data_IF_087856397535
#
_entry.id   IF_087856397535
#
_cell.length_a   1.000
_cell.length_b   1.000
_cell.length_c   1.000
_cell.angle_alpha   90.00
_cell.angle_beta   90.00
_cell.angle_gamma   90.00
#
_symmetry.space_group_name_H-M   'P 1'
#
loop_
_entity.id
_entity.type
_entity.pdbx_description
1 polymer ?
#
# COMPACT_ATOMS: atom_id res chain seq x y z
N UNK A 1 4.84 6.33 7.93
CA UNK A 1 4.01 6.23 7.49
C UNK A 1 3.01 7.40 7.56
N UNK A 2 2.48 7.83 6.45
CA UNK A 2 1.50 9.03 5.78
C UNK A 2 0.14 8.69 6.20
N UNK A 3 -0.64 9.17 7.71
CA UNK A 3 -1.76 8.86 7.90
C UNK A 3 -2.97 8.40 7.28
N UNK A 4 -2.60 8.79 6.24
CA UNK A 4 -3.97 8.43 4.97
C UNK A 4 -3.38 6.93 4.45
N UNK A 5 -2.10 6.63 4.36
CA UNK A 5 -2.11 5.11 4.17
C UNK A 5 -2.74 3.80 4.94
N UNK A 6 -2.24 4.32 6.14
CA UNK A 6 -2.86 3.40 7.48
C UNK A 6 -4.28 3.53 7.35
N UNK A 7 -5.37 4.70 7.10
CA UNK A 7 -6.46 4.53 7.01
C UNK A 7 -7.37 3.88 5.27
N UNK A 8 -6.37 3.90 4.31
CA UNK A 8 -6.54 3.35 3.25
C UNK A 8 -6.59 1.87 3.76
N UNK A 9 -5.65 1.69 4.30
CA UNK A 9 -5.52 0.13 4.71
C UNK A 9 -6.85 -0.49 5.16
N UNK A 10 -7.41 0.03 6.46
CA UNK A 10 -8.12 0.12 7.66
C UNK A 10 -9.41 -0.32 6.35
N UNK A 11 -9.58 0.98 5.55
CA UNK A 11 -10.98 0.76 4.92
C UNK A 11 -11.09 0.05 3.72
N UNK A 12 -9.61 -0.50 3.20
CA UNK A 12 -10.44 -1.82 1.97
C UNK A 12 -9.79 -2.90 2.61
N UNK A 13 -9.04 -3.22 4.11
CA UNK A 13 -8.78 -4.53 4.18
C UNK A 13 -10.06 -4.49 5.48
N UNK A 14 -10.64 -3.44 5.80
CA UNK A 14 -11.70 -4.09 7.35
C UNK A 14 -13.07 -3.40 7.25
N UNK A 15 -12.87 -2.70 6.59
CA UNK A 15 -14.42 -2.13 6.58
C UNK A 15 -15.87 -3.15 5.81
N UNK A 16 -16.72 -3.14 6.29
CA UNK A 16 -17.73 -3.26 5.92
C UNK A 16 -18.25 -2.48 4.67
N UNK A 17 -18.09 -3.43 3.44
CA UNK A 17 -18.89 -3.21 2.21
C UNK A 17 -20.03 -1.57 2.43
N UNK A 18 -20.70 -1.81 2.53
CA UNK A 18 -21.63 -0.52 3.54
C UNK A 18 -20.49 0.56 3.59
N UNK A 19 -19.78 0.39 5.08
CA UNK A 19 -19.74 1.63 5.20
C UNK A 19 -18.31 2.33 3.98
N UNK A 20 -18.01 1.27 3.36
CA UNK A 20 -17.39 1.81 2.01
C UNK A 20 -17.65 2.56 0.84
N UNK A 21 -18.97 1.74 0.88
CA UNK A 21 -19.86 2.43 -0.36
C UNK A 21 -20.77 3.75 -0.25
N UNK A 22 -21.09 3.65 1.07
CA UNK A 22 -22.61 5.11 1.71
C UNK A 22 -21.94 5.91 2.91
N UNK A 23 -20.81 5.29 3.50
CA UNK A 23 -20.66 5.79 4.83
C UNK A 23 -19.20 6.74 4.76
N UNK A 24 -18.07 6.42 4.15
CA UNK A 24 -17.13 6.97 3.92
C UNK A 24 -17.15 8.52 4.42
N UNK A 25 -17.77 9.30 4.51
CA UNK A 25 -17.66 10.70 5.08
C UNK A 25 -17.63 10.66 6.74
N UNK A 26 -18.57 9.91 7.12
CA UNK A 26 -18.75 9.55 8.62
C UNK A 26 -17.14 9.23 9.23
N UNK A 27 -16.94 7.52 8.20
CA UNK A 27 -15.82 7.29 8.57
C UNK A 27 -15.03 8.61 8.74
N UNK A 28 -14.44 9.37 8.21
CA UNK A 28 -13.21 10.33 7.66
C UNK A 28 -13.36 11.43 8.84
N UNK A 29 -14.71 11.69 9.30
CA UNK A 29 -14.83 12.61 9.88
C UNK A 29 -14.50 12.03 11.25
N UNK A 30 -14.86 10.87 11.69
CA UNK A 30 -14.56 10.67 13.24
C UNK A 30 -12.81 9.98 13.01
N UNK A 31 -12.36 9.73 12.19
CA UNK A 31 -10.78 9.17 11.88
C UNK A 31 -10.65 10.59 12.19
N UNK A 32 -10.46 11.48 11.72
CA UNK A 32 -10.06 12.91 12.12
C UNK A 32 -10.13 13.62 13.37
N UNK A 33 -11.81 13.33 13.71
CA UNK A 33 -11.98 13.55 15.08
C UNK A 33 -10.78 12.80 16.46
N UNK A 34 -10.41 11.47 16.11
CA UNK A 34 -9.79 10.41 17.13
C UNK A 34 -8.85 10.63 16.65
N UNK A 35 -7.62 10.82 15.69
CA UNK A 35 -6.83 11.60 15.60
C UNK A 35 -6.18 12.84 15.96
N UNK A 36 -7.58 13.62 15.79
CA UNK A 36 -6.50 15.27 15.85
C UNK A 36 -6.54 15.25 17.38
N UNK A 37 -7.64 14.61 18.43
CA UNK A 37 -7.70 14.47 20.05
C UNK A 37 -6.92 13.78 20.58
N UNK A 38 -5.79 12.88 19.61
CA UNK A 38 -4.99 11.80 19.91
C UNK A 38 -3.76 12.28 20.11
N UNK A 39 -3.77 13.36 18.94
CA UNK A 39 -2.58 14.36 19.10
C UNK A 39 -2.56 14.91 19.97
N UNK A 40 -3.85 15.82 20.18
CA UNK A 40 -3.79 16.93 21.69
C UNK A 40 -3.48 16.20 22.92
N UNK A 41 -3.79 14.80 22.93
CA UNK A 41 -3.55 14.46 24.59
C UNK A 41 -1.94 14.20 24.52
N UNK A 42 -1.50 13.97 23.52
CA UNK A 42 0.12 13.53 23.20
C UNK A 42 1.09 15.24 23.48
N UNK A 43 0.16 16.29 23.31
CA UNK A 43 0.62 17.85 23.24
C UNK A 43 0.90 17.99 22.12
N UNK A 44 0.69 17.35 20.89
CA UNK A 44 1.30 18.17 19.50
C UNK A 44 -0.26 19.10 19.54
N UNK A 45 0.52 20.48 18.52
CA UNK A 45 -0.30 21.62 18.10
C UNK A 45 -0.82 21.66 16.53
N UNK A 46 -0.16 20.12 16.10
CA UNK A 46 -0.74 20.25 14.34
C UNK A 46 -2.20 19.67 14.55
N UNK A 47 -3.02 20.04 13.52
CA UNK A 47 -4.24 19.69 13.38
C UNK A 47 -4.26 18.95 11.66
N UNK A 48 -4.87 17.88 11.67
CA UNK A 48 -5.23 17.08 10.40
C UNK A 48 -6.56 17.87 9.67
N UNK A 49 -6.78 19.02 8.75
CA UNK A 49 -8.38 19.15 8.19
C UNK A 49 -8.92 18.03 7.33
N UNK A 50 -10.23 18.00 7.15
CA UNK A 50 -10.81 17.75 5.82
C UNK A 50 -10.24 17.55 5.01
N UNK A 51 -9.87 19.05 4.37
CA UNK A 51 -9.61 19.21 3.25
C UNK A 51 -7.93 18.70 2.91
N UNK A 52 -7.19 18.61 3.59
CA UNK A 52 -5.91 18.22 3.60
C UNK A 52 -6.07 16.77 3.41
N UNK A 53 -6.81 16.64 4.44
CA UNK A 53 -6.81 14.87 4.33
C UNK A 53 -7.60 14.16 2.90
N UNK A 54 -8.11 15.30 2.16
CA UNK A 54 -8.85 14.96 0.55
C UNK A 54 -7.84 14.82 -0.02
N UNK A 55 -7.10 16.04 0.04
CA UNK A 55 -5.74 16.45 -0.51
C UNK A 55 -4.21 15.06 -0.65
N UNK A 56 -3.94 14.43 0.35
CA UNK A 56 -3.73 13.31 0.89
C UNK A 56 -4.14 12.12 0.61
N UNK A 57 -5.29 11.61 0.21
CA UNK A 57 -6.39 10.72 -0.24
C UNK A 57 -5.99 10.52 -1.73
N UNK A 58 -6.39 11.63 -1.94
CA UNK A 58 -5.93 11.63 -3.77
C UNK A 58 -4.48 11.64 -4.09
N UNK A 59 -3.44 11.62 -3.31
CA UNK A 59 -2.20 11.86 -3.97
C UNK A 59 -2.13 9.93 -3.60
N UNK A 60 -2.46 9.55 -2.63
CA UNK A 60 -2.37 8.36 -2.23
C UNK A 60 -3.81 7.42 -3.24
N UNK A 61 -4.43 7.45 -4.16
CA UNK A 61 -4.87 7.06 -4.49
C UNK A 61 -4.16 5.87 -6.22
N UNK A 62 -2.89 6.52 -6.70
CA UNK A 62 -2.04 6.30 -7.84
C UNK A 62 -1.74 4.84 -6.96
N UNK A 63 -1.17 5.05 -5.51
CA UNK A 63 -0.46 3.90 -5.10
C UNK A 63 -1.23 2.83 -4.56
N UNK A 64 -2.78 3.25 -3.98
CA UNK A 64 -3.43 2.24 -4.32
C UNK A 64 -3.91 1.12 -5.08
N UNK A 65 -4.10 2.32 -6.31
CA UNK A 65 -4.53 1.51 -7.66
C UNK A 65 -3.24 0.57 -7.90
N UNK A 66 -2.29 0.95 -8.11
CA UNK A 66 -1.44 0.32 -8.19
C UNK A 66 -1.01 -1.15 -7.34
N UNK A 67 -1.20 -1.10 -6.57
CA UNK A 67 -1.13 -2.17 -5.26
C UNK A 67 -2.12 -2.97 -5.32
N UNK A 68 -3.06 -2.65 -5.67
CA UNK A 68 -4.35 -3.62 -5.66
C UNK A 68 -4.34 -4.12 -7.02
N UNK A 69 -4.35 -3.18 -8.02
CA UNK A 69 -4.34 -3.78 -9.48
C UNK A 69 -3.15 -5.08 -9.25
N UNK A 70 -2.20 -4.90 -9.02
CA UNK A 70 -0.84 -6.18 -8.87
C UNK A 70 -0.93 -7.08 -8.08
N UNK A 71 -1.44 -6.77 -6.83
CA UNK A 71 -2.19 -8.16 -6.16
C UNK A 71 -3.27 -8.48 -6.47
N UNK A 72 -4.78 -7.96 -7.17
CA UNK A 72 -5.75 -8.79 -7.61
C UNK A 72 -5.17 -9.69 -8.97
N UNK A 73 -4.53 -8.77 -9.50
CA UNK A 73 -3.56 -9.77 -11.27
C UNK A 73 -3.23 -11.22 -10.86
N UNK A 74 -1.89 -10.93 -9.44
CA UNK A 74 -1.54 -11.91 -9.32
C UNK A 74 -2.88 -13.35 -8.80
N UNK A 75 -3.52 -12.58 -7.54
CA UNK A 75 -4.61 -13.52 -7.10
C UNK A 75 -5.97 -14.22 -8.42
N UNK A 76 -5.92 -13.84 -9.31
CA UNK A 76 -6.58 -13.63 -10.46
C UNK A 76 -6.08 -14.92 -11.60
N UNK A 77 -4.40 -14.97 -11.45
CA UNK A 77 -3.71 -15.67 -12.09
C UNK A 77 -3.52 -16.82 -11.31
N UNK A 78 -4.03 -17.44 -10.01
CA UNK A 78 -3.89 -18.90 -9.75
C UNK A 78 -4.62 -19.75 -10.47
N UNK A 79 -3.79 -20.86 -10.56
CA UNK A 79 -4.11 -22.09 -11.73
C UNK A 79 -4.28 -21.97 -12.95
N UNK A 80 -3.53 -20.17 -13.27
CA UNK A 80 -3.36 -20.34 -14.94
C UNK A 80 -2.45 -20.43 -15.39
N UNK A 81 -2.49 -20.54 -16.86
CA UNK A 81 -0.76 -20.47 -17.35
C UNK A 81 -0.35 -19.31 -17.14
N UNK A 82 -0.28 -17.70 -16.46
CA UNK A 82 -0.24 -16.82 -16.12
C UNK A 82 -0.03 -16.40 -14.75
N UNK A 83 -0.20 -17.86 -13.88
CA UNK A 83 0.56 -17.63 -12.75
C UNK A 83 1.72 -17.39 -12.65
N UNK A 84 2.39 -16.45 -11.75
CA UNK A 84 3.42 -16.01 -11.62
C UNK A 84 3.71 -17.08 -10.24
N UNK A 85 5.27 -17.93 -9.93
CA UNK A 85 5.65 -18.35 -8.94
C UNK A 85 6.49 -17.37 -8.51
N UNK A 86 6.27 -17.87 -6.79
CA UNK A 86 7.37 -17.16 -5.87
C UNK A 86 7.98 -17.43 -5.61
N UNK A 87 8.01 -19.44 -5.24
CA UNK A 87 8.55 -19.96 -5.05
C UNK A 87 9.94 -19.89 -4.59
N UNK A 88 10.40 -20.05 -3.66
CA UNK A 88 12.22 -19.78 -3.12
C UNK A 88 12.47 -18.58 -2.91
N UNK A 89 11.61 -17.40 -3.25
CA UNK A 89 12.07 -15.65 -3.02
C UNK A 89 12.00 -15.90 -1.24
N UNK A 90 10.87 -16.41 -0.39
CA UNK A 90 10.91 -16.97 0.85
C UNK A 90 10.40 -17.80 1.66
N UNK A 91 11.11 -18.76 2.40
CA UNK A 91 10.54 -19.69 2.81
C UNK A 91 10.21 -19.63 4.22
N UNK A 92 9.69 -20.63 4.73
CA UNK A 92 8.88 -20.50 6.27
C UNK A 92 10.19 -20.69 7.25
N UNK A 93 11.42 -21.42 7.01
CA UNK A 93 12.88 -20.91 7.61
C UNK A 93 13.45 -20.09 7.39
N UNK A 94 13.58 -19.55 6.30
CA UNK A 94 14.19 -18.50 6.19
C UNK A 94 13.80 -16.89 7.36
N UNK A 95 12.11 -17.33 7.46
CA UNK A 95 11.39 -16.38 8.06
C UNK A 95 11.57 -16.53 9.41
N UNK A 96 11.71 -17.90 9.83
CA UNK A 96 11.91 -18.29 11.28
C UNK A 96 13.46 -18.52 12.02
N UNK A 97 13.74 -17.92 11.24
CA UNK A 97 15.80 -18.33 11.80
C UNK A 97 16.28 -16.87 11.34
N UNK A 98 15.07 -15.84 10.77
CA UNK A 98 16.21 -14.54 10.96
C UNK A 98 17.00 -14.00 10.06
N UNK A 99 17.19 -15.01 9.12
CA UNK A 99 18.26 -15.04 7.34
C UNK A 99 17.49 -14.93 6.21
N UNK A 100 17.96 -13.57 5.80
CA UNK A 100 17.33 -13.43 4.64
C UNK A 100 17.98 -14.19 3.38
N UNK A 101 16.88 -14.22 2.70
CA UNK A 101 16.61 -15.38 1.57
C UNK A 101 17.90 -15.02 0.84
N UNK A 102 18.98 -15.92 0.19
CA UNK A 102 19.98 -15.55 -0.54
C UNK A 102 19.31 -15.02 -1.83
N UNK A 103 18.29 -15.63 -2.71
CA UNK A 103 17.76 -15.16 -3.87
C UNK A 103 17.40 -14.10 -3.66
N UNK A 104 16.13 -13.96 -2.52
CA UNK A 104 15.43 -12.19 -2.71
C UNK A 104 16.72 -11.07 -2.51
N UNK A 105 17.39 -11.71 -1.64
CA UNK A 105 19.06 -10.67 -1.33
C UNK A 105 19.81 -10.14 -2.70
N UNK A 106 20.05 -11.35 -3.55
CA UNK A 106 20.84 -11.21 -5.34
C UNK A 106 19.93 -10.37 -6.18
N UNK A 107 18.58 -11.18 -5.88
CA UNK A 107 17.42 -10.03 -6.85
C UNK A 107 17.22 -8.47 -6.27
N UNK A 108 17.44 -7.55 -4.89
CA UNK A 108 17.08 -6.72 -4.61
C UNK A 108 18.54 -5.94 -4.44
N UNK A 109 19.64 -6.94 -4.86
CA UNK A 109 21.10 -5.97 -5.35
C UNK A 109 21.76 -6.71 -6.16
N UNK A 110 20.63 -6.83 -7.33
CA UNK A 110 20.78 -7.20 -8.32
C UNK A 110 21.17 -6.50 -9.71
N UNK A 111 21.85 -6.34 -10.22
CA UNK A 111 22.46 -5.76 -11.56
C UNK A 111 21.39 -5.13 -12.48
N UNK A 112 20.40 -6.20 -12.45
CA UNK A 112 19.54 -5.96 -13.72
C UNK A 112 18.39 -5.76 -13.27
N UNK A 113 17.71 -5.80 -12.08
CA UNK A 113 17.08 -4.78 -11.14
C UNK A 113 17.29 -3.10 -11.62
N UNK A 114 18.43 -2.91 -10.91
CA UNK A 114 19.11 -1.73 -11.06
C UNK A 114 19.16 -1.01 -12.79
N UNK A 115 19.46 -2.40 -13.75
CA UNK A 115 19.51 -1.60 -15.04
C UNK A 115 17.89 -1.57 -15.39
N UNK A 116 16.68 -2.26 -15.18
CA UNK A 116 15.50 -2.27 -15.25
C UNK A 116 14.74 -0.88 -14.51
N UNK A 117 14.99 -0.43 -13.55
CA UNK A 117 14.30 0.29 -12.68
C UNK A 117 14.12 1.63 -13.40
N UNK A 118 15.05 2.20 -14.11
CA UNK A 118 14.70 3.55 -14.79
C UNK A 118 13.82 3.49 -16.48
N UNK A 119 14.18 1.94 -16.70
CA UNK A 119 12.85 1.56 -17.74
C UNK A 119 11.66 1.16 -17.51
N UNK A 120 11.44 0.45 -16.49
CA UNK A 120 9.92 0.71 -15.57
C UNK A 120 9.54 1.89 -15.08
N UNK A 121 9.87 2.86 -14.42
CA UNK A 121 9.69 3.79 -13.82
C UNK A 121 9.38 5.15 -15.45
N UNK A 122 10.16 5.02 -16.00
CA UNK A 122 9.39 5.72 -17.17
C UNK A 122 8.38 5.20 -17.81
N UNK A 123 7.95 3.72 -18.09
CA UNK A 123 6.64 3.38 -18.72
C UNK A 123 5.43 4.24 -17.92
N UNK A 124 5.78 3.52 -16.22
CA UNK A 124 4.97 3.79 -15.27
C UNK A 124 4.28 5.26 -14.74
N UNK A 125 5.11 6.04 -15.21
CA UNK A 125 4.92 7.44 -15.31
C UNK A 125 4.31 7.92 -16.93
N UNK A 126 4.13 7.59 -17.44
CA UNK A 126 3.88 7.51 -19.25
C UNK A 126 2.30 6.64 -19.02
N UNK A 127 1.73 6.00 -18.16
CA UNK A 127 0.86 5.45 -17.92
C UNK A 127 -0.08 6.22 -16.89
N UNK A 128 0.34 6.86 -16.05
CA UNK A 128 0.26 7.82 -14.82
C UNK A 128 -0.48 9.54 -15.52
N UNK A 129 -0.02 9.85 -16.68
CA UNK A 129 0.49 11.26 -16.88
C UNK A 129 -0.85 11.38 -17.83
#
# INVERSE_FOLDING_TARGET
TLPVMDLVYLIYGSAQPDVREHRQIELYNHYLEVFNGTLEQLGCTERLTMKQFKEYMKLAIPWFIGTITFALSHMWSIDTKDEQSFDGLTTAEDFYSGRANPTLLALLRGEVLNARLPVIMRQYFEVIN
#
